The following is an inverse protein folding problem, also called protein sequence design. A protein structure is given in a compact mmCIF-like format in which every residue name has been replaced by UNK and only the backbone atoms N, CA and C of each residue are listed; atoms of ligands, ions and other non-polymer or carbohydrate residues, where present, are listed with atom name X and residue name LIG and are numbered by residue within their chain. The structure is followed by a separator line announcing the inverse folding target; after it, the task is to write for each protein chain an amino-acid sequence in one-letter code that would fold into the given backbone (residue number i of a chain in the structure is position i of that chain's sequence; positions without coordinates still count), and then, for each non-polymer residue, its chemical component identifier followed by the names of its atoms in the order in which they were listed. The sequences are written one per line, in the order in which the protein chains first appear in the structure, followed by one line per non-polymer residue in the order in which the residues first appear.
data_IF_014424160861
#
_entry.id   IF_014424160861
#
_cell.length_a   1.000
_cell.length_b   1.000
_cell.length_c   1.000
_cell.angle_alpha   90.00
_cell.angle_beta   90.00
_cell.angle_gamma   90.00
#
_symmetry.space_group_name_H-M   'P 1'
#
loop_
_entity.id
_entity.type
_entity.pdbx_description
1 polymer ?
#
# COMPACT_ATOMS: atom_id res chain seq x y z
N UNK A 1 -17.27 -1.75 -0.47
CA UNK A 1 -16.76 -0.63 -1.49
C UNK A 1 -15.53 -1.13 -1.43
N UNK A 2 -14.92 -1.37 -2.21
CA UNK A 2 -13.00 -1.86 -2.20
C UNK A 2 -12.61 -0.36 -1.85
N UNK A 3 -11.32 -0.32 -1.32
CA UNK A 3 -10.36 1.18 -1.27
C UNK A 3 -8.91 0.90 -1.93
N UNK A 4 -8.80 2.21 -3.06
CA UNK A 4 -7.99 1.79 -3.57
C UNK A 4 -6.87 2.98 -2.44
N UNK A 5 -5.57 2.21 -2.40
CA UNK A 5 -4.52 3.14 -2.04
C UNK A 5 -3.51 2.84 -2.98
N UNK A 6 -3.08 4.05 -3.33
CA UNK A 6 -1.60 3.86 -4.16
C UNK A 6 -0.44 4.49 -3.39
N UNK A 7 0.69 3.40 -3.10
CA UNK A 7 2.13 3.31 -2.71
C UNK A 7 3.12 3.73 -3.45
N UNK A 8 3.77 4.90 -3.16
CA UNK A 8 5.13 5.51 -3.66
C UNK A 8 6.37 4.67 -2.52
N UNK A 9 7.38 3.92 -3.08
CA UNK A 9 8.38 3.48 -2.11
C UNK A 9 9.51 4.87 -2.87
N UNK A 10 9.66 5.40 -1.60
CA UNK A 10 10.95 6.69 -1.56
C UNK A 10 12.30 6.18 -0.67
N UNK A 11 13.13 7.27 -1.16
CA UNK A 11 13.89 6.65 0.45
C UNK A 11 13.99 6.95 1.30
N UNK A 12 14.00 5.80 2.11
CA UNK A 12 13.56 5.57 3.47
C UNK A 12 12.50 5.78 3.92
N UNK A 13 11.24 5.52 2.98
CA UNK A 13 10.03 6.33 3.32
C UNK A 13 8.88 5.77 2.55
N UNK A 14 7.54 5.32 2.97
CA UNK A 14 6.89 5.06 2.10
C UNK A 14 5.36 5.95 1.96
N UNK A 15 5.09 6.66 0.76
CA UNK A 15 4.31 7.45 0.85
C UNK A 15 2.62 6.63 0.41
N UNK A 16 1.84 6.84 1.09
CA UNK A 16 0.25 6.28 0.50
C UNK A 16 -0.91 7.02 0.36
N UNK A 17 -1.32 7.41 -0.50
CA UNK A 17 -1.69 7.87 -1.21
C UNK A 17 -3.44 7.35 -0.95
N UNK A 18 -4.34 8.16 -1.17
CA UNK A 18 -5.96 7.77 -0.50
C UNK A 18 -6.63 8.35 -2.08
N UNK A 19 -6.28 8.31 -3.18
CA UNK A 19 -7.19 9.15 -4.07
C UNK A 19 -8.87 9.56 -4.39
N UNK A 20 -9.65 8.58 -3.39
CA UNK A 20 -10.79 8.73 -3.16
C UNK A 20 -11.20 9.65 -2.10
N UNK A 21 -10.37 9.54 -0.94
CA UNK A 21 -10.50 10.49 -0.38
C UNK A 21 -9.77 11.72 -0.46
N UNK A 22 -9.12 12.05 -1.12
CA UNK A 22 -7.71 13.48 -1.49
C UNK A 22 -6.53 13.35 -0.25
N UNK A 23 -6.42 12.39 0.76
CA UNK A 23 -5.21 12.50 1.85
C UNK A 23 -4.26 11.45 1.06
N UNK A 24 -3.32 11.84 2.39
CA UNK A 24 -1.64 11.20 1.65
C UNK A 24 -1.54 11.20 2.99
N UNK A 25 -0.20 9.74 3.50
CA UNK A 25 0.11 9.43 4.76
C UNK A 25 1.43 8.84 4.54
N UNK A 26 2.21 9.31 5.66
CA UNK A 26 3.91 8.63 5.52
C UNK A 26 4.00 7.74 6.25
N UNK A 27 4.30 6.47 6.12
CA UNK A 27 4.18 5.30 6.93
C UNK A 27 3.54 4.63 7.59
N UNK A 28 2.45 4.95 7.39
CA UNK A 28 1.22 5.03 8.38
C UNK A 28 -0.07 4.72 6.97
N UNK A 29 -0.99 3.73 7.12
CA UNK A 29 -1.90 3.30 6.90
C UNK A 29 -3.23 2.89 7.80
N UNK A 30 -4.43 3.55 7.13
CA UNK A 30 -5.44 2.51 8.05
C UNK A 30 -6.77 2.55 7.28
N UNK A 31 -7.25 1.12 7.49
CA UNK A 31 -8.33 0.63 6.38
C UNK A 31 -9.61 -0.08 7.14
N UNK A 32 -10.74 0.01 6.98
CA UNK A 32 -11.97 -1.16 7.84
C UNK A 32 -11.59 -2.15 7.47
N UNK A 33 -11.20 -3.00 8.64
CA UNK A 33 -11.64 -4.62 8.95
C UNK A 33 -12.43 -5.11 8.26
N UNK A 34 -12.22 -6.13 7.16
CA UNK A 34 -13.17 -7.17 6.04
C UNK A 34 -13.50 -6.04 5.23
N UNK A 35 -12.92 -5.41 4.52
CA UNK A 35 -12.74 -4.76 3.27
C UNK A 35 -11.94 -4.66 2.08
N UNK A 36 -11.86 -4.52 1.54
CA UNK A 36 -11.01 -4.84 0.04
C UNK A 36 -9.95 -3.72 0.03
N UNK A 37 -9.01 -4.13 -0.01
CA UNK A 37 -7.81 -3.01 -0.26
C UNK A 37 -7.03 -2.67 -1.42
N UNK A 38 -7.35 -2.64 -2.71
CA UNK A 38 -6.67 -2.23 -3.57
C UNK A 38 -4.90 -1.37 -3.49
N UNK A 39 -3.81 -2.30 -3.10
CA UNK A 39 -2.95 -1.31 -3.67
C UNK A 39 -1.79 -1.29 -4.57
N UNK A 40 -1.90 -0.05 -5.63
CA UNK A 40 -0.92 0.39 -6.60
C UNK A 40 0.44 0.67 -5.81
N UNK A 41 1.28 -0.15 -6.43
CA UNK A 41 2.82 -0.23 -5.69
C UNK A 41 3.82 0.35 -7.23
N UNK A 42 4.58 1.69 -6.44
CA UNK A 42 5.35 2.22 -7.29
C UNK A 42 6.61 2.17 -6.75
N UNK A 43 7.78 2.53 -7.21
CA UNK A 43 9.45 3.18 -6.62
C UNK A 43 9.41 4.56 -7.21
N UNK A 44 10.14 5.42 -6.78
CA UNK A 44 10.34 6.44 -7.45
C UNK A 44 11.67 6.90 -7.47
N UNK A 45 12.81 5.79 -7.11
CA UNK A 45 14.24 5.46 -7.26
C UNK A 45 14.60 4.30 -7.39
N UNK A 46 14.71 3.66 -6.35
CA UNK A 46 15.12 2.41 -6.64
C UNK A 46 14.08 1.02 -6.42
N UNK A 47 14.50 -0.32 -6.70
CA UNK A 47 13.61 -1.26 -6.18
C UNK A 47 13.28 -1.44 -4.89
N UNK A 48 12.49 -1.93 -4.32
CA UNK A 48 12.37 -1.58 -2.86
C UNK A 48 11.30 -3.40 -2.91
N UNK A 49 10.62 -3.34 -1.75
CA UNK A 49 9.66 -4.18 -1.19
C UNK A 49 9.16 -4.13 -0.16
N UNK A 50 7.75 -3.68 -0.59
CA UNK A 50 6.19 -3.57 0.07
C UNK A 50 6.02 -4.65 0.67
N UNK A 51 6.19 -5.08 2.29
CA UNK A 51 5.79 -6.16 2.77
C UNK A 51 4.50 -5.97 3.78
N UNK A 52 3.57 -6.58 3.80
CA UNK A 52 2.76 -6.29 5.27
C UNK A 52 3.04 -7.98 5.79
N UNK A 53 3.74 -8.06 6.88
CA UNK A 53 4.13 -8.95 7.61
C UNK A 53 2.70 -9.93 8.45
N UNK A 54 1.99 -9.03 9.24
CA UNK A 54 0.74 -9.93 9.52
C UNK A 54 0.03 -10.30 8.29
N UNK A 55 -0.10 -9.80 7.25
CA UNK A 55 -0.99 -10.34 6.29
C UNK A 55 -0.54 -11.41 5.39
N UNK A 56 1.01 -11.63 5.52
CA UNK A 56 2.18 -12.75 4.95
C UNK A 56 1.88 -12.40 3.64
N UNK A 57 2.19 -10.87 2.85
CA UNK A 57 1.81 -10.35 1.73
C UNK A 57 2.64 -9.26 1.26
N UNK A 58 3.89 -9.84 0.11
CA UNK A 58 5.07 -9.00 -0.55
C UNK A 58 4.61 -8.67 -1.66
N UNK A 59 4.98 -7.71 -2.28
CA UNK A 59 5.30 -7.32 -3.61
C UNK A 59 6.51 -6.02 -3.32
N UNK A 60 7.17 -6.20 -4.85
CA UNK A 60 8.12 -5.46 -5.17
C UNK A 60 7.47 -4.05 -5.55
N UNK A 61 8.02 -3.25 -5.29
CA UNK A 61 8.08 -1.41 -5.99
C UNK A 61 9.18 -1.30 -7.08
N UNK A 62 8.40 -1.11 -8.22
CA UNK A 62 9.54 -1.05 -9.06
C UNK A 62 9.66 0.31 -9.49
N UNK A 63 10.79 1.12 -9.81
CA UNK A 63 10.56 2.49 -10.60
C UNK A 63 10.15 2.41 -12.01
N UNK A 64 9.31 3.14 -12.49
CA UNK A 64 8.72 3.04 -13.57
C UNK A 64 7.48 1.89 -14.39
N UNK A 65 7.33 0.84 -13.03
CA UNK A 65 6.19 0.09 -13.33
C UNK A 65 5.02 0.17 -12.44
N UNK A 66 4.05 -0.05 -12.08
CA UNK A 66 2.60 -0.02 -11.29
C UNK A 66 2.38 -1.82 -11.00
N UNK A 67 2.91 -1.89 -9.81
CA UNK A 67 2.33 -3.76 -9.45
C UNK A 67 1.02 -3.27 -8.41
N UNK A 68 0.48 -4.43 -8.52
CA UNK A 68 -0.78 -4.51 -7.73
C UNK A 68 -1.31 -5.66 -6.94
N UNK A 69 -1.62 -5.42 -5.54
CA UNK A 69 -1.63 -6.38 -4.73
C UNK A 69 -3.23 -5.86 -4.05
N UNK A 70 -3.74 -6.96 -3.87
CA UNK A 70 -5.09 -7.28 -3.50
C UNK A 70 -4.79 -7.92 -1.99
N UNK A 71 -5.96 -7.15 -0.56
CA UNK A 71 -5.80 -7.48 0.36
C UNK A 71 -7.01 -7.47 1.07
N UNK A 72 -7.23 -8.54 2.50
CA UNK A 72 -8.05 -8.30 3.44
C UNK A 72 -7.83 -8.30 4.69
N UNK A 73 -7.98 -7.33 5.46
CA UNK A 73 -7.29 -7.69 6.81
C UNK A 73 -9.04 -8.21 7.39
N UNK A 74 -8.89 -9.65 7.88
CA UNK A 74 -9.91 -10.28 8.85
C UNK A 74 -10.09 -9.94 9.99
N UNK A 75 -9.14 -9.22 10.53
CA UNK A 75 -9.54 -8.71 11.96
C UNK A 75 -8.87 -7.16 11.95
N UNK A 76 -9.82 -6.14 13.27
CA UNK A 76 -9.16 -5.13 13.29
C UNK A 76 -7.48 -5.22 13.94
N UNK A 77 -6.70 -4.63 14.08
CA UNK A 77 -5.78 -5.00 14.73
C UNK A 77 -4.30 -3.23 14.05
N UNK A 78 -3.26 -3.43 14.11
CA UNK A 78 -1.61 -2.92 14.03
C UNK A 78 -0.74 -3.77 13.87
#
# INVERSE_FOLDING_TARGET
KPITIEVVSMDWKLFFIYPEQGNDTVNEIANPANTPVYFKVTSNYVMNSFFIPRLGRQIYAMAGMKTRLQLIANQPGT
#
